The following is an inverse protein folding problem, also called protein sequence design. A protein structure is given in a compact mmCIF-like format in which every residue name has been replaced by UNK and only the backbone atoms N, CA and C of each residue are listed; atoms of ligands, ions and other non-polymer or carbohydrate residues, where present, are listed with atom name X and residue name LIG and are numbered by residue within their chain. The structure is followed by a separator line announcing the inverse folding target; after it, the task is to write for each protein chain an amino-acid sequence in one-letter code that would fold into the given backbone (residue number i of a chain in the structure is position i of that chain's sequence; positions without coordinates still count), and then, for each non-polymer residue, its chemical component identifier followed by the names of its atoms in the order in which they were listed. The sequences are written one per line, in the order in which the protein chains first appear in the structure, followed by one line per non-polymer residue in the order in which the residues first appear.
data_IF_607555638878
#
_entry.id   IF_607555638878
#
_cell.length_a   1.000
_cell.length_b   1.000
_cell.length_c   1.000
_cell.angle_alpha   90.00
_cell.angle_beta   90.00
_cell.angle_gamma   90.00
#
_symmetry.space_group_name_H-M   'P 1'
#
loop_
_entity.id
_entity.type
_entity.pdbx_description
1 polymer ?
#
# COMPACT_ATOMS: atom_id res chain seq x y z
N UNK A 1 -8.19 0.00 0.82
CA UNK A 1 -7.01 0.31 1.37
C UNK A 1 -5.74 -0.58 0.06
N UNK A 2 -6.32 -0.98 -0.67
CA UNK A 2 -5.02 -2.01 -1.51
C UNK A 2 -4.50 -1.60 -2.57
N UNK A 3 -5.31 -0.41 -3.32
CA UNK A 3 -4.88 0.69 -4.54
C UNK A 3 -4.20 1.81 -3.92
N UNK A 4 -3.99 2.83 -3.95
CA UNK A 4 -2.99 3.49 -3.23
C UNK A 4 -1.64 3.01 -2.69
N UNK A 5 -1.49 1.95 -1.70
CA UNK A 5 -0.51 0.97 -1.51
C UNK A 5 0.41 0.68 -3.25
N UNK A 6 -0.51 -0.29 -3.47
CA UNK A 6 0.08 -1.03 -4.91
C UNK A 6 0.53 0.55 -6.33
N UNK A 7 -0.12 1.31 -5.95
CA UNK A 7 0.38 2.43 -6.94
C UNK A 7 1.68 3.27 -6.52
N UNK A 8 1.70 3.59 -4.83
CA UNK A 8 3.09 4.31 -4.29
C UNK A 8 4.25 2.95 -4.36
N UNK A 9 3.94 1.62 -4.24
CA UNK A 9 4.73 0.51 -4.89
C UNK A 9 5.31 0.70 -5.86
N UNK A 10 4.17 0.46 -6.84
CA UNK A 10 4.91 1.06 -8.40
C UNK A 10 5.34 1.67 -8.80
N UNK A 11 5.47 2.94 -8.11
CA UNK A 11 6.06 4.47 -8.29
C UNK A 11 7.25 3.97 -7.83
N UNK A 12 7.47 3.75 -6.72
CA UNK A 12 9.32 3.70 -6.41
C UNK A 12 9.50 2.65 -7.24
N UNK A 13 8.85 1.36 -7.61
CA UNK A 13 10.08 0.92 -8.36
C UNK A 13 10.35 1.49 -9.76
N UNK A 14 9.33 1.94 -10.45
CA UNK A 14 9.54 2.80 -11.72
C UNK A 14 10.62 3.76 -11.60
N UNK A 15 10.77 4.40 -10.19
CA UNK A 15 11.95 5.57 -9.81
C UNK A 15 12.88 4.56 -9.47
N UNK A 16 13.11 3.55 -9.51
CA UNK A 16 14.38 2.84 -8.94
C UNK A 16 15.26 2.70 -10.24
N UNK A 17 14.04 2.23 -11.43
CA UNK A 17 14.81 1.39 -12.53
C UNK A 17 15.00 2.84 -13.29
N UNK A 18 14.54 3.92 -13.26
CA UNK A 18 15.00 5.54 -13.94
C UNK A 18 16.44 5.35 -13.72
N UNK A 19 16.45 5.42 -12.02
CA UNK A 19 17.59 6.00 -11.28
C UNK A 19 18.84 4.91 -12.21
N UNK A 20 18.42 3.41 -12.33
CA UNK A 20 19.50 3.01 -12.94
C UNK A 20 19.86 3.06 -14.44
N UNK A 21 18.88 3.46 -15.25
CA UNK A 21 19.04 3.54 -16.54
C UNK A 21 19.74 5.13 -16.59
N UNK A 22 19.47 5.68 -15.67
CA UNK A 22 20.37 7.23 -15.99
C UNK A 22 21.84 7.45 -15.15
N UNK A 23 21.77 6.75 -14.38
CA UNK A 23 23.25 6.73 -13.33
C UNK A 23 23.31 5.19 -12.94
N UNK A 24 23.53 4.36 -14.33
CA UNK A 24 23.73 3.02 -13.91
C UNK A 24 25.10 2.50 -12.69
N UNK A 25 24.75 1.68 -11.99
CA UNK A 25 25.50 0.91 -10.96
C UNK A 25 25.59 2.24 -9.78
N UNK A 26 24.44 2.93 -9.66
CA UNK A 26 23.67 4.18 -8.60
C UNK A 26 23.60 2.93 -7.13
N UNK A 27 23.24 1.87 -7.46
CA UNK A 27 22.73 0.92 -6.07
C UNK A 27 21.51 1.34 -5.85
N UNK A 28 20.23 1.40 -6.41
CA UNK A 28 19.02 2.30 -5.96
C UNK A 28 18.48 1.52 -5.24
N UNK A 29 18.08 1.69 -4.21
CA UNK A 29 17.19 0.41 -3.61
C UNK A 29 15.91 0.97 -2.54
N UNK A 30 14.82 0.46 -2.25
CA UNK A 30 14.02 0.66 -1.36
C UNK A 30 14.11 0.36 0.33
N UNK A 31 14.20 1.20 0.83
CA UNK A 31 14.66 0.56 2.40
C UNK A 31 13.69 1.30 3.51
N UNK A 32 13.19 0.45 4.21
CA UNK A 32 12.20 0.86 5.30
C UNK A 32 12.58 1.44 6.31
N UNK A 33 12.72 2.87 6.53
CA UNK A 33 13.05 3.06 7.75
C UNK A 33 12.52 3.08 8.73
N UNK A 34 13.10 2.49 9.99
CA UNK A 34 12.22 1.91 11.06
C UNK A 34 11.87 3.11 11.98
N UNK A 35 11.92 4.06 12.17
CA UNK A 35 12.02 5.11 12.84
C UNK A 35 10.81 5.94 12.64
N UNK A 36 10.69 6.29 11.70
CA UNK A 36 9.44 6.59 10.76
C UNK A 36 8.49 5.94 10.23
N UNK A 37 8.90 4.36 10.01
CA UNK A 37 8.04 3.54 9.27
C UNK A 37 7.67 3.66 7.90
N UNK A 38 8.40 4.65 7.29
CA UNK A 38 8.71 5.14 5.90
C UNK A 38 9.08 4.12 4.86
N UNK A 39 9.27 4.08 3.73
CA UNK A 39 9.76 3.43 2.68
C UNK A 39 10.66 4.80 2.22
N UNK A 40 11.82 5.05 1.89
CA UNK A 40 12.68 5.72 1.83
C UNK A 40 13.60 5.54 0.59
N UNK A 41 13.89 5.37 -0.30
CA UNK A 41 14.64 5.31 -1.29
C UNK A 41 16.62 5.55 -1.29
N UNK A 42 17.57 4.48 -0.96
CA UNK A 42 19.05 4.66 -0.40
C UNK A 42 19.63 4.46 -1.75
N UNK A 43 20.65 5.07 -1.76
CA UNK A 43 21.52 5.01 -2.80
C UNK A 43 23.31 4.28 -2.64
N UNK A 44 23.78 4.45 -3.63
CA UNK A 44 25.25 3.69 -2.84
C UNK A 44 26.26 4.77 -2.45
N UNK A 45 26.80 4.96 -1.38
CA UNK A 45 27.41 5.61 -0.60
C UNK A 45 28.89 5.52 -1.21
N UNK A 46 29.15 4.86 -2.22
CA UNK A 46 30.49 5.20 -2.79
C UNK A 46 30.76 5.96 -4.21
N UNK A 47 29.54 6.42 -4.12
CA UNK A 47 29.21 7.60 -5.51
C UNK A 47 29.52 8.30 -5.11
N UNK A 48 30.13 9.23 -6.36
CA UNK A 48 31.06 10.61 -5.44
C UNK A 48 30.04 12.13 -5.64
N UNK A 49 30.22 12.69 -4.65
CA UNK A 49 29.53 13.77 -4.18
C UNK A 49 28.43 14.53 -5.03
N UNK A 50 29.10 15.10 -6.15
CA UNK A 50 28.73 15.68 -7.42
C UNK A 50 27.49 14.57 -7.53
N UNK A 51 27.49 13.66 -8.11
CA UNK A 51 26.38 12.63 -8.32
C UNK A 51 25.17 12.02 -7.21
N UNK A 52 25.72 12.10 -6.14
CA UNK A 52 24.88 12.34 -4.87
C UNK A 52 23.92 13.29 -4.95
N UNK A 53 24.31 14.28 -4.97
CA UNK A 53 23.13 16.04 -4.94
C UNK A 53 22.93 15.67 -5.81
N UNK A 54 23.00 15.27 -7.58
CA UNK A 54 21.87 15.07 -8.83
C UNK A 54 21.18 13.60 -8.41
N UNK A 55 21.41 12.87 -8.02
CA UNK A 55 20.11 11.89 -7.88
C UNK A 55 19.27 12.51 -6.67
N UNK A 56 19.98 13.28 -5.68
CA UNK A 56 19.04 13.28 -4.45
C UNK A 56 17.80 14.33 -4.95
N UNK A 57 18.69 15.81 -5.62
CA UNK A 57 17.87 16.60 -6.76
C UNK A 57 16.44 15.74 -7.29
N UNK A 58 16.94 14.52 -8.28
CA UNK A 58 16.02 13.66 -9.28
C UNK A 58 14.93 13.70 -7.81
N UNK A 59 15.01 12.52 -7.35
CA UNK A 59 14.29 12.17 -6.27
C UNK A 59 13.06 12.71 -5.99
N UNK A 60 13.70 14.01 -5.09
CA UNK A 60 13.05 14.31 -4.63
C UNK A 60 11.81 15.84 -5.61
N UNK A 61 12.40 16.16 -6.74
CA UNK A 61 11.98 16.23 -8.13
C UNK A 61 10.51 15.15 -8.26
N UNK A 62 10.95 13.86 -8.28
CA UNK A 62 9.85 12.96 -8.38
C UNK A 62 9.14 12.82 -7.61
N UNK A 63 9.19 12.79 -6.24
CA UNK A 63 8.42 12.56 -5.49
C UNK A 63 7.55 14.30 -5.25
N UNK A 64 7.88 15.46 -5.73
CA UNK A 64 7.32 16.25 -5.41
C UNK A 64 5.70 16.26 -6.59
N UNK A 65 6.39 15.59 -7.24
CA UNK A 65 5.39 15.50 -8.79
C UNK A 65 4.45 14.52 -8.29
N UNK A 66 4.76 13.13 -7.38
CA UNK A 66 4.06 12.27 -7.16
C UNK A 66 3.05 12.81 -6.07
N UNK A 67 3.41 13.79 -5.38
CA UNK A 67 2.19 14.16 -4.29
C UNK A 67 1.45 15.27 -5.32
N UNK A 68 1.42 16.10 -5.95
CA UNK A 68 1.11 16.92 -6.53
C UNK A 68 -0.27 16.02 -8.08
N UNK A 69 0.26 14.89 -8.08
CA UNK A 69 -0.55 13.87 -8.84
C UNK A 69 -1.55 13.82 -7.68
N UNK A 70 -1.01 12.74 -6.89
CA UNK A 70 -2.43 12.24 -5.74
C UNK A 70 -2.80 13.35 -5.27
N UNK A 71 -2.34 15.07 -5.07
CA UNK A 71 -3.62 16.03 -5.10
C UNK A 71 -4.38 16.33 -5.41
N UNK A 72 -4.24 16.38 -6.84
CA UNK A 72 -4.83 16.33 -7.89
C UNK A 72 -6.09 15.29 -8.14
N UNK A 73 -5.72 13.81 -8.05
CA UNK A 73 -6.44 12.71 -8.32
C UNK A 73 -7.60 13.14 -6.64
N UNK A 74 -7.09 13.43 -5.61
CA UNK A 74 -7.82 13.05 -4.43
C UNK A 74 -8.92 14.60 -4.60
N UNK A 75 -8.14 15.53 -5.31
CA UNK A 75 -9.11 16.78 -5.98
C UNK A 75 -10.31 16.45 -6.49
N UNK A 76 -9.95 15.47 -7.93
CA UNK A 76 -11.28 15.18 -8.60
C UNK A 76 -11.85 13.89 -8.32
N UNK A 77 -11.58 13.30 -7.14
CA UNK A 77 -12.53 11.89 -6.61
C UNK A 77 -13.97 12.71 -5.86
N UNK A 78 -15.37 12.73 -6.92
CA UNK A 78 -16.69 12.98 -6.53
C UNK A 78 -17.14 12.96 -5.53
N UNK A 79 -16.46 12.15 -3.98
CA UNK A 79 -16.51 11.64 -2.89
C UNK A 79 -16.09 12.02 -1.72
N UNK A 80 -16.47 13.06 -0.95
CA UNK A 80 -15.60 13.16 0.17
C UNK A 80 -16.06 12.50 1.62
N UNK A 81 -15.80 11.37 2.08
CA UNK A 81 -15.63 10.13 2.25
C UNK A 81 -14.97 9.47 3.19
N UNK A 82 -13.76 9.82 2.80
CA UNK A 82 -12.51 9.58 3.74
C UNK A 82 -11.67 10.61 4.22
N UNK A 83 -12.11 10.69 5.36
CA UNK A 83 -11.30 11.53 6.48
C UNK A 83 -9.56 11.33 6.26
N UNK A 84 -9.13 12.08 5.72
CA UNK A 84 -7.90 12.37 4.72
C UNK A 84 -6.81 12.31 6.32
N UNK A 85 -7.33 13.23 7.28
CA UNK A 85 -6.74 13.54 8.78
C UNK A 85 -6.77 12.13 9.59
N UNK A 86 -7.76 11.22 9.41
CA UNK A 86 -7.91 9.63 10.14
C UNK A 86 -6.50 8.90 9.70
N UNK A 87 -6.70 9.18 8.18
CA UNK A 87 -5.30 7.74 7.50
C UNK A 87 -3.85 8.54 7.87
N UNK A 88 -3.57 9.94 8.40
CA UNK A 88 -2.73 10.51 8.77
C UNK A 88 -2.08 9.75 10.50
N UNK A 89 -3.84 9.94 10.86
CA UNK A 89 -3.13 9.27 12.66
C UNK A 89 -3.63 8.19 12.96
N UNK A 90 -3.90 6.80 11.97
CA UNK A 90 -4.10 4.96 11.76
C UNK A 90 -2.27 4.88 12.30
N UNK A 91 -1.08 6.08 12.24
CA UNK A 91 0.17 5.53 12.81
C UNK A 91 0.13 5.11 14.13
N UNK A 92 -0.83 4.88 14.73
CA UNK A 92 -0.47 5.39 16.44
C UNK A 92 -1.69 4.39 16.94
N UNK A 93 -1.80 3.01 16.93
CA UNK A 93 -2.28 2.03 18.22
C UNK A 93 -2.34 0.71 17.70
N UNK A 94 -1.38 0.03 17.93
CA UNK A 94 -1.10 -1.50 18.06
C UNK A 94 0.09 -1.69 18.37
N UNK A 95 0.70 -1.49 19.61
CA UNK A 95 1.72 -2.17 20.52
C UNK A 95 1.48 -3.40 20.98
N UNK A 96 1.60 -4.95 20.17
CA UNK A 96 1.82 -6.34 20.71
C UNK A 96 2.69 -6.42 21.34
N UNK A 97 2.78 -6.94 22.95
CA UNK A 97 4.22 -7.30 23.31
C UNK A 97 4.53 -8.35 23.26
N UNK A 98 5.78 -8.55 22.44
CA UNK A 98 6.36 -10.24 22.18
C UNK A 98 6.86 -10.47 23.36
N UNK A 99 6.17 -11.79 23.79
CA UNK A 99 6.57 -12.62 24.56
C UNK A 99 7.34 -13.87 23.51
N UNK A 100 8.24 -14.47 24.58
CA UNK A 100 9.49 -15.18 24.07
C UNK A 100 8.97 -16.58 23.41
N UNK A 101 9.43 -17.43 21.98
CA UNK A 101 9.39 -18.38 21.36
C UNK A 101 9.65 -19.56 22.30
N UNK A 102 8.74 -20.69 22.73
CA UNK A 102 9.02 -22.02 22.61
C UNK A 102 8.35 -22.87 21.80
N UNK A 103 9.71 -23.40 21.50
CA UNK A 103 9.68 -25.36 20.24
C UNK A 103 8.72 -25.78 21.38
N UNK A 104 7.56 -26.39 20.10
CA UNK A 104 6.83 -27.44 20.58
C UNK A 104 5.52 -27.24 19.45
N UNK A 105 5.36 -28.59 18.82
CA UNK A 105 3.94 -28.80 18.51
C UNK A 105 2.94 -27.70 17.32
N UNK A 106 2.79 -28.63 15.91
CA UNK A 106 2.06 -27.97 15.08
C UNK A 106 0.45 -28.14 15.43
N UNK A 107 -0.52 -27.73 16.09
CA UNK A 107 -1.67 -27.53 15.87
C UNK A 107 -2.50 -27.69 14.42
N UNK A 108 -2.91 -28.96 13.99
CA UNK A 108 -3.46 -29.04 12.20
C UNK A 108 -4.48 -27.89 12.47
N UNK A 109 -5.05 -26.93 11.69
CA UNK A 109 -5.76 -25.87 10.84
C UNK A 109 -7.65 -26.55 11.10
N UNK A 110 -7.97 -26.35 12.64
CA UNK A 110 -9.49 -26.69 12.42
C UNK A 110 -10.16 -24.80 11.99
N UNK A 111 -10.82 -25.40 10.92
CA UNK A 111 -11.29 -23.77 10.28
C UNK A 111 -12.01 -24.01 8.76
N UNK A 112 -11.73 -24.80 8.13
CA UNK A 112 -12.36 -24.97 6.66
C UNK A 112 -13.51 -24.96 6.65
N UNK A 113 -14.80 -25.42 7.70
CA UNK A 113 -16.39 -25.61 7.59
C UNK A 113 -17.14 -24.08 7.41
N UNK A 114 -15.67 -22.97 8.08
CA UNK A 114 -16.61 -21.42 8.98
C UNK A 114 -16.35 -20.54 7.68
N UNK A 115 -15.44 -20.98 6.93
CA UNK A 115 -15.18 -19.99 5.33
C UNK A 115 -17.02 -20.77 4.22
N UNK A 116 -16.92 -22.15 4.31
CA UNK A 116 -18.11 -22.40 2.98
C UNK A 116 -19.41 -21.94 3.69
N UNK A 117 -19.95 -21.77 4.98
CA UNK A 117 -21.14 -21.70 5.13
C UNK A 117 -20.98 -19.65 4.76
N UNK A 118 -19.76 -18.97 5.11
CA UNK A 118 -19.96 -17.32 4.15
C UNK A 118 -19.77 -17.39 3.16
N UNK A 119 -19.33 -18.47 2.06
CA UNK A 119 -19.74 -17.98 0.86
C UNK A 119 -20.72 -18.89 0.85
N UNK A 120 -21.38 -19.38 0.84
CA UNK A 120 -22.66 -20.06 0.68
C UNK A 120 -24.04 -18.58 1.03
N UNK A 121 -23.98 -18.10 1.98
CA UNK A 121 -24.88 -16.81 2.15
C UNK A 121 -24.26 -15.73 1.49
N UNK A 122 -23.27 -15.09 1.50
CA UNK A 122 -23.08 -14.25 0.33
C UNK A 122 -23.17 -14.76 -1.34
N UNK A 123 -23.56 -15.69 -1.84
CA UNK A 123 -24.11 -16.55 -3.10
C UNK A 123 -25.77 -15.85 -2.80
N UNK A 124 -26.10 -16.74 -1.74
CA UNK A 124 -27.81 -16.35 -1.54
C UNK A 124 -28.37 -14.69 -1.74
N UNK A 125 -26.81 -13.68 -0.60
CA UNK A 125 -27.54 -12.35 -1.11
C UNK A 125 -27.54 -11.94 -2.36
N UNK A 126 -26.30 -12.54 -3.39
CA UNK A 126 -26.19 -11.78 -4.56
C UNK A 126 -27.51 -12.61 -5.64
N UNK A 127 -27.91 -13.60 -5.49
CA UNK A 127 -29.34 -14.12 -6.03
C UNK A 127 -30.16 -13.16 -6.05
N UNK A 128 -30.47 -12.74 -4.35
CA UNK A 128 -31.73 -11.90 -3.95
C UNK A 128 -31.95 -10.47 -4.63
N UNK A 129 -30.27 -9.89 -5.18
CA UNK A 129 -30.80 -8.75 -5.88
C UNK A 129 -30.91 -8.84 -7.45
N UNK A 130 -31.15 -9.84 -8.00
CA UNK A 130 -31.67 -10.27 -9.30
C UNK A 130 -32.76 -10.88 -9.37
N UNK A 131 -33.39 -11.12 -8.26
CA UNK A 131 -34.52 -12.01 -8.72
C UNK A 131 -35.73 -10.64 -8.71
N UNK A 132 -36.41 -11.32 -9.34
CA UNK A 132 -37.44 -10.43 -9.98
C UNK A 132 -39.15 -10.50 -9.23
N UNK A 133 -38.68 -9.59 -8.18
CA UNK A 133 -40.31 -9.61 -7.77
C UNK A 133 -41.10 -8.63 -7.60
N UNK A 134 -41.60 -7.85 -8.28
CA UNK A 134 -41.72 -5.91 -8.77
C UNK A 134 -43.25 -6.19 -9.74
N UNK A 135 -44.18 -6.79 -10.27
CA UNK A 135 -45.48 -6.66 -10.83
C UNK A 135 -46.21 -7.80 -11.18
N UNK A 136 -47.31 -7.79 -10.77
CA UNK A 136 -48.15 -6.94 -10.46
C UNK A 136 -49.18 -6.88 -10.08
N UNK A 137 -49.91 -5.83 -9.72
CA UNK A 137 -51.26 -5.66 -8.85
C UNK A 137 -52.34 -6.18 -9.66
N UNK A 138 -52.98 -6.58 -9.29
CA UNK A 138 -54.68 -6.74 -9.10
C UNK A 138 -54.99 -7.22 -8.44
#
# INVERSE_FOLDING_TARGET
MTTTMQIEQRRRAMLIQALEERWPGCGAHSKRDQQTAKTVIVISDALLSGVQRQIHAYIDGWEAGGAAMLACLQAAAPFPDVDTAALARGQRQGSVPRRPRARGAIPAPKGRQRQESRAAEARANLEALFSPDGGDQE
#
